data_IF_455037352567
#
_entry.id   IF_455037352567
#
_cell.length_a   1.000
_cell.length_b   1.000
_cell.length_c   1.000
_cell.angle_alpha   90.00
_cell.angle_beta   90.00
_cell.angle_gamma   90.00
#
_symmetry.space_group_name_H-M   'P 1'
#
loop_
_entity.id
_entity.type
_entity.pdbx_description
1 polymer ?
#
# COMPACT_ATOMS: atom_id res chain seq x y z
N UNK A 1 21.93 -1.42 -2.60
CA UNK A 1 21.46 -1.77 -4.29
C UNK A 1 19.55 -1.24 -3.89
N UNK A 2 18.68 -0.65 -4.61
CA UNK A 2 17.59 -0.85 -4.59
C UNK A 2 16.58 -1.78 -5.53
N UNK A 3 16.01 -2.63 -5.03
CA UNK A 3 15.14 -3.24 -6.12
C UNK A 3 13.80 -2.51 -6.41
N UNK A 4 13.65 -2.56 -7.25
CA UNK A 4 12.19 -1.82 -8.12
C UNK A 4 11.15 -3.15 -7.66
N UNK A 5 10.58 -2.92 -7.08
CA UNK A 5 8.86 -3.91 -6.89
C UNK A 5 7.82 -4.07 -7.93
N UNK A 6 8.58 -4.82 -9.02
CA UNK A 6 8.07 -5.42 -9.92
C UNK A 6 7.81 -7.05 -10.10
N UNK A 7 6.54 -6.91 -10.67
CA UNK A 7 7.06 -8.32 -11.86
C UNK A 7 7.34 -8.01 -13.42
N UNK A 8 8.11 -8.84 -13.60
CA UNK A 8 8.61 -8.07 -14.92
C UNK A 8 7.61 -8.08 -16.40
N UNK A 9 7.27 -7.08 -16.34
CA UNK A 9 6.38 -6.68 -17.15
C UNK A 9 6.07 -4.75 -17.67
N UNK A 10 6.28 -4.57 -18.54
CA UNK A 10 5.37 -3.18 -18.63
C UNK A 10 4.02 -2.90 -17.63
N UNK A 11 3.64 -2.95 -16.91
CA UNK A 11 2.59 -2.87 -15.70
C UNK A 11 2.56 -1.05 -15.08
N UNK A 12 1.08 -0.90 -14.75
CA UNK A 12 0.92 0.25 -14.41
C UNK A 12 1.32 0.87 -13.50
N UNK A 13 2.49 0.08 -12.88
CA UNK A 13 3.22 0.28 -11.35
C UNK A 13 4.26 1.49 -11.38
N UNK A 14 4.38 2.62 -10.91
CA UNK A 14 5.35 3.11 -10.65
C UNK A 14 6.65 2.60 -10.85
N UNK A 15 7.77 3.49 -10.82
CA UNK A 15 9.27 3.54 -10.88
C UNK A 15 9.83 3.55 -9.43
N UNK A 16 8.61 4.52 -8.61
CA UNK A 16 9.30 5.27 -7.50
C UNK A 16 8.93 4.70 -6.46
N UNK A 17 8.84 3.04 -6.54
CA UNK A 17 8.76 2.64 -5.00
C UNK A 17 9.53 1.25 -5.07
N UNK A 18 10.46 1.62 -4.07
CA UNK A 18 11.65 0.91 -4.00
C UNK A 18 11.78 -0.10 -2.86
N UNK A 19 12.24 -1.15 -2.61
CA UNK A 19 12.68 -1.91 -1.49
C UNK A 19 14.30 -2.07 -1.65
N UNK A 20 14.41 -1.87 -0.40
CA UNK A 20 16.22 -2.19 -0.02
C UNK A 20 17.03 -3.67 -0.38
N UNK A 21 17.84 -3.96 -0.51
CA UNK A 21 18.48 -5.15 -0.30
C UNK A 21 18.19 -6.04 0.63
N UNK A 22 18.60 -5.26 2.26
CA UNK A 22 18.48 -6.44 3.27
C UNK A 22 16.65 -6.65 3.02
N UNK A 23 15.97 -6.16 2.91
CA UNK A 23 14.72 -6.17 2.80
C UNK A 23 14.30 -7.01 2.42
N UNK A 24 14.70 -7.15 1.19
CA UNK A 24 14.30 -8.30 -0.09
C UNK A 24 15.22 -9.19 0.22
N UNK A 25 16.24 -9.68 0.48
CA UNK A 25 16.89 -11.15 0.56
C UNK A 25 16.29 -11.73 1.31
N UNK A 26 15.92 -11.07 2.47
CA UNK A 26 15.08 -12.08 4.08
C UNK A 26 14.12 -13.00 3.13
N UNK A 27 13.26 -12.11 1.94
CA UNK A 27 12.22 -13.06 1.83
C UNK A 27 12.51 -13.85 1.00
N UNK A 28 13.99 -14.24 0.12
CA UNK A 28 14.11 -15.18 -0.90
C UNK A 28 15.19 -15.87 0.19
N UNK A 29 15.46 -16.24 1.14
CA UNK A 29 16.45 -16.78 1.77
C UNK A 29 16.22 -17.69 3.06
N UNK A 30 14.78 -18.33 2.91
CA UNK A 30 13.58 -19.29 3.91
C UNK A 30 12.92 -19.91 3.22
N UNK A 31 13.48 -21.29 2.33
CA UNK A 31 12.53 -22.50 2.26
C UNK A 31 11.82 -22.72 3.05
N UNK A 32 11.46 -22.67 4.28
CA UNK A 32 10.72 -23.84 5.18
C UNK A 32 9.85 -22.99 5.98
N UNK A 33 9.98 -21.88 6.43
CA UNK A 33 9.02 -20.86 6.85
C UNK A 33 8.63 -19.31 6.20
N UNK A 34 7.33 -19.30 5.51
CA UNK A 34 7.08 -17.74 4.61
C UNK A 34 7.40 -16.92 5.75
N UNK A 35 8.13 -16.89 6.10
CA UNK A 35 8.80 -15.09 6.77
C UNK A 35 8.51 -13.83 6.02
N UNK A 36 7.51 -13.45 5.84
CA UNK A 36 7.19 -12.29 4.76
C UNK A 36 7.51 -11.11 5.96
N UNK A 37 8.73 -10.01 5.59
CA UNK A 37 8.98 -8.76 6.39
C UNK A 37 7.73 -8.06 6.30
N UNK A 38 6.96 -7.60 7.64
CA UNK A 38 5.87 -6.49 7.92
C UNK A 38 6.65 -5.09 7.23
N UNK A 39 6.04 -4.67 5.95
CA UNK A 39 6.63 -2.96 5.60
C UNK A 39 6.52 -2.08 7.10
N UNK A 40 6.94 -1.38 7.64
CA UNK A 40 7.24 -0.51 9.04
C UNK A 40 7.84 0.43 8.77
N UNK A 41 8.94 0.67 7.91
CA UNK A 41 10.34 1.21 7.66
C UNK A 41 10.11 2.19 6.31
N UNK A 42 9.79 2.86 6.01
CA UNK A 42 9.78 3.56 4.52
C UNK A 42 10.56 5.19 4.59
N UNK A 43 11.33 5.12 3.75
CA UNK A 43 12.01 6.13 3.64
C UNK A 43 11.72 7.25 2.21
N UNK A 44 10.99 8.47 2.69
CA UNK A 44 10.67 9.17 1.55
C UNK A 44 11.86 10.24 0.65
N UNK A 45 11.89 10.42 -0.36
CA UNK A 45 12.51 11.57 -0.59
C UNK A 45 12.09 12.36 -2.20
N UNK A 46 13.12 13.48 -1.96
CA UNK A 46 12.32 14.31 -3.07
C UNK A 46 14.24 14.78 -3.34
N UNK A 47 15.25 14.37 -3.88
CA UNK A 47 16.19 14.53 -3.72
C UNK A 47 16.76 14.75 -5.04
N UNK A 48 15.62 13.53 -5.71
CA UNK A 48 15.66 13.67 -7.36
C UNK A 48 15.15 14.37 -8.14
N UNK A 49 14.30 15.22 -7.39
CA UNK A 49 13.37 16.50 -8.18
C UNK A 49 12.00 15.84 -8.42
N UNK A 50 11.57 14.04 -8.15
CA UNK A 50 10.69 13.63 -8.22
C UNK A 50 10.24 12.58 -6.53
N UNK A 51 8.92 12.52 -6.08
CA UNK A 51 8.71 12.18 -4.97
C UNK A 51 9.38 10.28 -5.29
N UNK A 52 10.35 10.05 -3.69
CA UNK A 52 10.75 8.31 -3.94
C UNK A 52 9.98 7.55 -2.55
N UNK A 53 9.86 6.66 -2.77
CA UNK A 53 9.46 5.50 -1.29
C UNK A 53 10.54 4.96 -1.58
N UNK A 54 11.58 3.78 -0.41
CA UNK A 54 12.03 2.90 -0.27
C UNK A 54 11.33 2.01 0.87
N UNK A 55 10.97 0.89 0.99
CA UNK A 55 10.93 0.27 2.03
C UNK A 55 12.52 -0.43 2.18
N UNK A 56 13.19 -0.07 3.46
CA UNK A 56 13.99 -0.15 4.18
C UNK A 56 13.70 -1.41 5.27
N UNK A 57 14.82 -2.35 5.76
CA UNK A 57 14.70 -3.48 6.74
C UNK A 57 15.16 -3.21 8.16
N UNK A 58 15.00 -2.90 9.34
CA UNK A 58 15.18 -2.23 10.90
C UNK A 58 16.65 -1.97 10.67
N UNK A 59 17.56 -3.05 10.27
CA UNK A 59 19.16 -3.43 10.07
C UNK A 59 19.25 -2.22 9.17
N UNK A 60 18.97 -1.90 8.12
CA UNK A 60 19.26 -0.81 7.44
C UNK A 60 18.81 0.73 7.76
N UNK A 61 17.80 0.93 8.15
CA UNK A 61 17.73 2.32 8.81
C UNK A 61 18.50 2.20 10.58
N UNK A 62 18.86 1.16 11.30
CA UNK A 62 19.82 1.62 12.23
C UNK A 62 21.18 2.31 11.68
N UNK A 63 21.89 1.52 10.64
CA UNK A 63 23.04 2.02 9.76
C UNK A 63 22.82 3.26 9.42
N UNK A 64 21.82 3.56 8.53
CA UNK A 64 21.40 4.74 7.71
C UNK A 64 20.88 5.86 9.20
N UNK A 65 20.66 5.95 9.96
CA UNK A 65 20.24 6.28 11.03
C UNK A 65 20.64 8.24 11.37
N UNK A 66 22.03 8.33 11.41
CA UNK A 66 23.10 9.03 11.24
C UNK A 66 22.72 9.77 10.28
N UNK A 67 22.83 9.33 8.91
CA UNK A 67 22.41 9.97 7.81
C UNK A 67 21.47 10.72 7.50
N UNK A 68 20.42 9.91 7.69
CA UNK A 68 18.91 10.27 7.26
C UNK A 68 18.50 11.72 8.82
N UNK A 69 19.24 11.77 9.78
CA UNK A 69 19.03 13.01 11.14
C UNK A 69 19.48 14.05 10.66
N UNK A 70 20.58 13.86 9.43
CA UNK A 70 21.42 15.28 8.72
C UNK A 70 20.85 15.45 7.85
N UNK A 71 19.95 14.84 6.90
CA UNK A 71 19.35 15.20 6.03
C UNK A 71 18.34 15.92 5.83
N UNK A 72 18.01 17.26 4.94
CA UNK A 72 16.73 17.87 4.91
C UNK A 72 15.85 17.31 3.59
N UNK A 73 16.65 15.65 3.20
CA UNK A 73 15.42 15.73 1.34
C UNK A 73 14.84 14.23 2.00
N UNK A 74 15.50 13.69 2.85
CA UNK A 74 15.48 12.21 2.96
C UNK A 74 14.57 12.32 4.48
N UNK A 75 13.00 11.84 5.02
CA UNK A 75 12.60 11.43 6.06
C UNK A 75 12.76 9.53 6.22
N UNK A 76 12.50 9.30 7.30
CA UNK A 76 12.58 8.02 7.65
C UNK A 76 11.07 8.18 8.25
N UNK A 77 10.11 7.36 7.44
CA UNK A 77 8.68 7.03 8.25
C UNK A 77 8.56 5.61 9.05
N UNK A 78 7.97 5.68 9.99
CA UNK A 78 7.44 4.99 10.77
C UNK A 78 6.20 4.45 10.42
N UNK A 79 5.54 3.56 9.34
CA UNK A 79 4.32 2.76 8.80
C UNK A 79 3.76 1.31 9.14
N UNK A 80 2.63 1.66 8.84
CA UNK A 80 1.61 0.36 9.41
C UNK A 80 0.66 0.18 8.67
N UNK A 81 0.45 -1.04 7.86
CA UNK A 81 -0.73 -1.39 6.72
C UNK A 81 -1.78 -0.98 7.48
N UNK A 82 -2.89 -0.98 7.33
CA UNK A 82 -3.87 -0.86 8.13
C UNK A 82 -4.62 -2.45 7.77
N UNK A 83 -4.60 -3.14 8.67
CA UNK A 83 -4.51 -4.97 8.01
C UNK A 83 -6.13 -5.60 9.03
N UNK A 84 -6.43 -4.14 10.15
CA UNK A 84 -7.47 -4.96 11.03
C UNK A 84 -8.39 -3.12 10.27
N UNK A 85 -9.44 -3.38 10.75
CA UNK A 85 -10.81 -1.94 10.67
C UNK A 85 -10.58 -1.22 11.53
N UNK A 86 -10.44 -1.97 12.86
CA UNK A 86 -10.18 -1.01 13.54
C UNK A 86 -8.99 -0.03 13.51
N UNK A 87 -7.65 -0.30 12.60
CA UNK A 87 -6.33 0.70 12.63
C UNK A 87 -6.80 1.76 12.18
N UNK A 88 -5.99 2.99 12.77
CA UNK A 88 -6.21 4.55 12.33
C UNK A 88 -4.95 3.84 11.34
N UNK A 89 -5.51 5.30 9.84
CA UNK A 89 -5.04 5.23 9.24
C UNK A 89 -3.51 5.19 9.10
N UNK A 90 -2.63 5.35 8.27
CA UNK A 90 -0.98 5.49 8.39
C UNK A 90 -0.62 6.14 7.13
N UNK A 91 -1.87 6.16 6.22
CA UNK A 91 -1.43 6.54 4.75
C UNK A 91 -1.01 8.30 4.27
N UNK A 92 -0.65 9.02 5.42
CA UNK A 92 0.08 9.85 5.31
C UNK A 92 1.67 9.66 5.67
N UNK A 93 1.68 8.47 6.16
CA UNK A 93 2.90 8.73 6.69
C UNK A 93 3.32 9.45 7.80
N UNK A 94 2.58 10.15 8.89
CA UNK A 94 2.95 11.12 10.05
C UNK A 94 2.86 10.36 11.41
N UNK A 95 2.72 9.04 11.55
CA UNK A 95 2.89 8.32 12.53
C UNK A 95 3.90 8.49 13.19
N UNK A 96 5.28 8.68 12.71
CA UNK A 96 5.96 9.28 13.32
C UNK A 96 7.36 9.35 12.31
N UNK A 97 7.59 10.57 12.17
CA UNK A 97 8.67 10.95 11.24
C UNK A 97 10.24 11.42 11.96
N UNK A 98 10.98 11.28 11.00
CA UNK A 98 12.55 11.54 11.27
C UNK A 98 13.27 11.67 10.43
N UNK A 99 14.18 12.78 10.01
CA UNK A 99 13.79 14.33 10.76
C UNK A 99 12.21 14.60 10.58
N UNK A 100 11.63 15.76 11.20
CA UNK A 100 10.44 16.26 11.21
C UNK A 100 9.82 16.31 9.69
N UNK A 101 8.44 16.10 9.67
CA UNK A 101 8.56 16.73 8.23
C UNK A 101 7.81 18.33 8.11
N UNK A 102 8.07 18.52 7.12
CA UNK A 102 7.27 20.05 6.77
C UNK A 102 5.94 19.94 7.15
N UNK A 103 5.00 21.31 7.71
CA UNK A 103 3.50 20.86 8.01
C UNK A 103 2.91 20.74 6.97
N UNK A 104 3.36 20.95 5.59
CA UNK A 104 2.61 21.28 4.17
C UNK A 104 3.10 19.73 3.24
N UNK A 105 3.92 19.00 3.98
CA UNK A 105 4.38 17.81 3.36
C UNK A 105 3.41 16.88 3.00
N UNK A 106 2.95 16.15 1.93
CA UNK A 106 2.09 15.48 1.82
C UNK A 106 2.76 14.24 0.60
N UNK A 107 2.35 12.96 0.73
CA UNK A 107 2.87 11.74 0.30
C UNK A 107 2.21 12.01 -1.38
N UNK A 108 2.52 11.97 -2.28
CA UNK A 108 2.08 11.28 -3.61
C UNK A 108 1.31 10.43 -3.72
N UNK A 109 -0.03 10.62 -3.84
CA UNK A 109 -1.25 9.55 -3.88
C UNK A 109 -0.81 7.67 -4.28
N UNK A 110 -0.09 7.70 -5.47
CA UNK A 110 -0.10 6.89 -6.88
C UNK A 110 1.20 6.28 -5.72
N UNK A 111 2.07 6.77 -5.24
CA UNK A 111 3.02 6.00 -4.21
C UNK A 111 2.37 5.48 -3.27
N UNK A 112 1.43 6.17 -2.41
CA UNK A 112 0.50 5.71 -1.20
C UNK A 112 0.08 4.31 -1.60
N UNK A 113 -1.10 4.75 -2.75
CA UNK A 113 -1.72 3.41 -2.79
C UNK A 113 -0.77 2.03 -3.57
N UNK A 114 0.18 1.93 -3.64
CA UNK A 114 1.37 1.19 -4.35
C UNK A 114 2.01 0.75 -3.22
N UNK A 115 2.38 1.36 -2.47
CA UNK A 115 2.66 1.19 -0.98
C UNK A 115 2.03 0.61 -0.46
N UNK A 116 0.76 0.50 0.01
CA UNK A 116 -0.50 0.08 0.54
C UNK A 116 -0.85 -1.43 0.31
N UNK A 117 -1.22 -1.68 -1.33
CA UNK A 117 -1.09 -3.26 -1.77
C UNK A 117 0.24 -3.56 -1.40
N UNK A 118 1.45 -3.48 -1.74
CA UNK A 118 2.76 -3.80 -1.30
C UNK A 118 2.76 -4.38 0.02
N UNK A 119 2.26 -3.39 1.20
CA UNK A 119 2.21 -3.97 2.31
C UNK A 119 0.87 -4.55 3.08
N UNK A 120 0.15 -4.72 2.13
CA UNK A 120 -0.96 -5.51 2.59
C UNK A 120 -1.75 -5.26 3.07
N UNK A 121 -2.10 -3.99 2.64
CA UNK A 121 -2.98 -3.10 3.64
C UNK A 121 -4.56 -3.89 3.35
N UNK A 122 -5.30 -3.90 4.10
CA UNK A 122 -6.84 -4.77 3.66
C UNK A 122 -7.50 -3.92 4.02
N UNK A 123 -8.06 -2.80 4.52
CA UNK A 123 -8.89 -1.68 5.06
C UNK A 123 -8.66 -0.44 4.19
N UNK A 124 -9.72 0.02 3.65
CA UNK A 124 -9.02 1.24 3.32
C UNK A 124 -9.28 2.54 3.67
N UNK A 125 -8.84 4.00 4.30
CA UNK A 125 -9.79 4.75 4.68
C UNK A 125 -10.85 5.60 4.60
N UNK A 126 -11.29 5.70 3.68
CA UNK A 126 -12.08 6.14 3.06
C UNK A 126 -13.10 5.85 1.38
N UNK A 127 -14.27 6.14 1.25
CA UNK A 127 -14.79 5.37 -0.03
C UNK A 127 -14.31 5.88 -0.93
N UNK A 128 -13.69 7.40 -1.02
CA UNK A 128 -12.97 7.74 -2.08
C UNK A 128 -11.67 6.99 -2.37
N UNK A 129 -11.15 6.85 -1.43
CA UNK A 129 -9.76 5.55 -1.67
C UNK A 129 -10.34 4.53 -2.30
N UNK A 130 -11.46 4.45 -1.87
CA UNK A 130 -11.70 2.57 -3.01
C UNK A 130 -12.06 2.85 -3.97
N UNK A 131 -13.02 4.13 -4.14
CA UNK A 131 -12.81 4.54 -5.49
C UNK A 131 -11.79 4.77 -6.96
N UNK A 132 -10.68 5.47 -5.55
CA UNK A 132 -8.94 5.33 -6.40
C UNK A 132 -8.33 4.00 -6.91
N UNK A 133 -8.94 3.15 -5.41
CA UNK A 133 -7.77 2.13 -6.21
C UNK A 133 -8.64 1.07 -7.14
N UNK A 134 -9.61 1.14 -7.35
CA UNK A 134 -10.73 0.43 -8.40
C UNK A 134 -10.15 1.05 -9.12
N UNK A 135 -10.46 2.63 -9.98
CA UNK A 135 -9.79 2.95 -11.13
C UNK A 135 -8.55 2.49 -11.49
N UNK A 136 -7.52 2.64 -10.22
CA UNK A 136 -5.76 2.06 -10.32
C UNK A 136 -5.69 0.45 -11.23
N UNK A 137 -6.71 -0.04 -10.52
CA UNK A 137 -6.89 -1.41 -10.80
C UNK A 137 -7.55 -1.94 -12.17
N UNK A 138 -8.19 -0.59 -12.77
CA UNK A 138 -9.50 -0.89 -14.16
C UNK A 138 -10.75 -1.79 -13.05
N UNK A 139 -11.12 -1.77 -12.35
CA UNK A 139 -12.39 -2.42 -11.74
C UNK A 139 -13.37 -1.52 -12.03
N UNK A 140 -14.50 -2.24 -12.32
CA UNK A 140 -15.81 -0.97 -12.19
C UNK A 140 -16.48 -0.84 -10.55
N UNK A 141 -17.07 0.39 -11.14
CA UNK A 141 -17.33 0.86 -9.42
C UNK A 141 -18.87 1.55 -9.94
N UNK A 142 -19.48 1.40 -8.73
CA UNK A 142 -20.82 1.93 -9.21
C UNK A 142 -20.87 3.36 -10.14
N UNK A 143 -20.31 4.64 -9.58
CA UNK A 143 -20.00 6.02 -9.90
C UNK A 143 -20.07 6.13 -11.71
N UNK A 144 -19.34 4.45 -12.20
CA UNK A 144 -19.02 4.48 -14.23
C UNK A 144 -20.22 4.26 -14.29
N UNK A 145 -21.49 4.09 -13.82
CA UNK A 145 -22.89 3.22 -14.35
C UNK A 145 -23.74 4.07 -16.00
N UNK A 146 -23.48 5.34 -14.91
CA UNK A 146 -24.09 6.43 -16.05
C UNK A 146 -23.24 6.51 -16.94
N UNK A 147 -21.75 6.66 -17.61
CA UNK A 147 -20.73 6.89 -18.49
C UNK A 147 -20.74 5.90 -19.48
N UNK A 148 -21.59 5.16 -19.97
CA UNK A 148 -21.48 3.84 -21.12
C UNK A 148 -21.86 2.77 -20.65
N UNK A 149 -21.86 1.84 -22.10
CA UNK A 149 -22.08 0.51 -22.10
C UNK A 149 -20.54 -0.08 -22.28
N UNK A 150 -20.10 -0.59 -21.10
CA UNK A 150 -18.91 -1.40 -21.00
C UNK A 150 -19.04 -3.01 -20.34
N UNK A 151 -18.21 -3.73 -20.66
CA UNK A 151 -18.22 -5.56 -21.11
C UNK A 151 -17.86 -5.26 -19.42
N UNK A 152 -18.03 -5.95 -18.20
CA UNK A 152 -17.53 -6.31 -16.86
C UNK A 152 -17.66 -7.68 -16.85
N UNK A 153 -15.62 -8.08 -16.98
CA UNK A 153 -15.44 -9.52 -16.52
C UNK A 153 -15.79 -9.89 -14.92
N UNK A 154 -15.93 -11.24 -15.23
CA UNK A 154 -16.52 -11.75 -14.11
C UNK A 154 -15.81 -11.15 -12.38
N UNK A 155 -14.73 -11.08 -12.27
CA UNK A 155 -14.13 -10.67 -11.55
C UNK A 155 -13.89 -8.81 -11.26
N UNK A 156 -14.80 -8.59 -12.27
CA UNK A 156 -14.81 -7.06 -11.82
C UNK A 156 -14.17 -5.92 -12.61
N UNK A 157 -12.85 -6.46 -13.51
CA UNK A 157 -12.04 -5.70 -14.87
C UNK A 157 -12.68 -5.19 -15.66
N UNK A 158 -12.86 -4.07 -16.18
CA UNK A 158 -13.01 -3.83 -17.57
C UNK A 158 -11.70 -3.61 -18.61
N UNK A 159 -11.62 -3.91 -19.82
CA UNK A 159 -11.00 -4.77 -20.29
C UNK A 159 -10.52 -2.63 -21.09
N UNK A 160 -9.34 -2.37 -21.33
CA UNK A 160 -9.06 -1.31 -22.30
C UNK A 160 -9.45 -0.62 -23.66
N UNK A 161 -10.34 -1.61 -24.41
CA UNK A 161 -11.35 -1.13 -25.02
C UNK A 161 -12.68 -0.95 -25.06
N UNK A 162 -13.00 -1.31 -23.83
CA UNK A 162 -14.58 -1.10 -22.62
C UNK A 162 -14.68 0.11 -21.96
N UNK A 163 -13.18 0.74 -21.41
CA UNK A 163 -13.03 1.57 -20.57
C UNK A 163 -14.18 3.18 -20.85
N UNK A 164 -14.63 3.38 -19.76
CA UNK A 164 -15.18 4.95 -19.90
C UNK A 164 -13.76 5.73 -20.07
N UNK A 165 -14.14 7.15 -20.10
CA UNK A 165 -12.56 7.85 -20.17
C UNK A 165 -12.33 8.23 -18.72
N UNK A 166 -13.37 8.64 -17.72
CA UNK A 166 -12.97 8.51 -16.07
C UNK A 166 -12.30 7.50 -15.94
N UNK A 167 -12.33 6.42 -16.27
CA UNK A 167 -11.03 5.10 -15.77
C UNK A 167 -10.25 4.65 -16.94
N UNK A 168 -10.23 5.46 -17.81
CA UNK A 168 -9.06 5.75 -18.87
C UNK A 168 -8.12 6.27 -18.59
N UNK A 169 -6.74 5.62 -18.56
CA UNK A 169 -5.62 6.46 -17.92
C UNK A 169 -3.95 5.81 -18.44
N UNK A 170 -3.30 6.27 -19.29
CA UNK A 170 -2.37 6.47 -19.99
C UNK A 170 -1.38 4.85 -19.70
N UNK A 171 -1.59 4.60 -18.30
CA UNK A 171 -0.58 3.80 -17.95
C UNK A 171 -1.38 2.18 -17.49
N UNK A 172 -3.14 2.20 -18.00
CA UNK A 172 -3.75 1.07 -17.49
C UNK A 172 -3.36 -0.06 -17.24
N UNK A 173 -3.83 -1.19 -16.88
CA UNK A 173 -3.73 -2.61 -16.92
C UNK A 173 -4.21 -3.38 -17.98
N UNK A 174 -3.29 -4.36 -19.06
CA UNK A 174 -3.83 -4.77 -20.54
C UNK A 174 -4.82 -5.42 -19.78
N UNK A 175 -4.43 -6.60 -18.57
CA UNK A 175 -5.23 -7.77 -18.61
C UNK A 175 -5.54 -7.62 -16.67
N UNK A 176 -6.55 -7.86 -16.24
CA UNK A 176 -6.79 -8.33 -14.60
C UNK A 176 -6.12 -8.35 -13.63
N UNK A 177 -5.50 -7.52 -13.10
CA UNK A 177 -4.44 -7.79 -11.90
C UNK A 177 -4.80 -8.72 -10.70
N UNK A 178 -6.87 -8.62 -10.65
CA UNK A 178 -7.26 -9.16 -9.52
C UNK A 178 -6.30 -11.00 -9.41
N UNK A 179 -6.13 -11.77 -10.37
CA UNK A 179 -5.75 -13.13 -9.42
C UNK A 179 -4.46 -13.09 -9.35
N UNK A 180 -3.39 -12.38 -9.57
CA UNK A 180 -1.92 -11.82 -9.17
C UNK A 180 -2.58 -11.19 -7.80
N UNK A 181 -3.08 -10.44 -7.60
CA UNK A 181 -3.40 -9.34 -6.32
C UNK A 181 -3.83 -10.80 -5.34
N UNK A 182 -4.90 -11.69 -5.47
CA UNK A 182 -5.26 -12.59 -4.97
C UNK A 182 -4.23 -13.08 -4.68
N UNK A 183 -3.46 -13.87 -5.51
CA UNK A 183 -2.01 -14.54 -4.89
C UNK A 183 -1.45 -13.48 -3.92
N UNK A 184 -1.10 -12.80 -3.92
CA UNK A 184 -0.07 -11.67 -3.00
C UNK A 184 -0.83 -11.65 -2.07
N UNK A 185 -2.07 -11.32 -1.95
CA UNK A 185 -2.53 -10.87 -0.75
C UNK A 185 -2.80 -12.00 0.18
N UNK A 186 -2.98 -13.25 0.01
CA UNK A 186 -3.22 -14.72 0.16
C UNK A 186 -2.27 -15.13 0.93
N UNK A 187 -0.97 -14.85 0.10
CA UNK A 187 0.79 -15.33 0.75
C UNK A 187 0.95 -14.32 1.86
N UNK A 188 0.33 -12.63 1.50
CA UNK A 188 0.56 -11.35 3.10
C UNK A 188 0.18 -11.92 4.44
N UNK A 189 -1.33 -12.87 3.93
CA UNK A 189 -2.07 -12.88 5.26
C UNK A 189 -1.86 -14.17 5.55
N UNK A 190 -0.66 -14.84 5.18
CA UNK A 190 -0.19 -15.93 5.60
C UNK A 190 -1.71 -16.91 5.87
N UNK A 191 -2.49 -17.36 5.18
CA UNK A 191 -3.64 -17.94 5.11
C UNK A 191 -4.82 -17.68 6.00
N UNK A 192 -4.93 -16.82 7.00
CA UNK A 192 -5.97 -15.87 6.96
C UNK A 192 -6.90 -15.19 6.22
N UNK A 193 -8.48 -15.40 6.39
CA UNK A 193 -9.02 -15.13 5.78
C UNK A 193 -9.52 -13.39 5.68
N UNK A 194 -8.97 -12.89 4.06
CA UNK A 194 -9.04 -11.39 4.12
C UNK A 194 -10.47 -10.95 3.56
N UNK A 195 -11.13 -11.92 2.92
CA UNK A 195 -12.50 -12.17 2.24
C UNK A 195 -13.42 -11.07 2.96
N UNK A 196 -13.37 -10.66 4.29
CA UNK A 196 -14.35 -9.81 5.14
C UNK A 196 -13.90 -8.44 4.42
N UNK A 197 -12.61 -8.66 4.53
CA UNK A 197 -12.12 -7.22 4.21
C UNK A 197 -12.45 -5.79 3.41
N UNK A 198 -11.86 -4.65 2.92
CA UNK A 198 -12.27 -4.27 1.85
C UNK A 198 -11.35 -4.72 0.51
N UNK A 199 -10.19 -4.71 0.90
CA UNK A 199 -9.58 -6.00 -0.28
C UNK A 199 -10.23 -6.85 -0.39
N UNK A 200 -10.43 -7.96 0.18
CA UNK A 200 -11.49 -9.34 -0.26
C UNK A 200 -12.24 -8.98 -0.85
N UNK A 201 -13.19 -8.37 -0.47
CA UNK A 201 -14.52 -7.37 -1.40
C UNK A 201 -13.86 -6.98 -2.45
N UNK A 202 -12.96 -6.52 -2.65
CA UNK A 202 -12.74 -5.68 -4.03
C UNK A 202 -12.11 -6.76 -5.11
N UNK A 203 -11.52 -7.25 -4.67
CA UNK A 203 -10.77 -8.57 -5.70
C UNK A 203 -11.73 -9.93 -5.44
N UNK A 204 -13.27 -9.98 -4.70
CA UNK A 204 -13.70 -11.05 -5.01
C UNK A 204 -15.47 -10.17 -6.26
N UNK A 205 -15.33 -9.29 -6.84
CA UNK A 205 -16.03 -8.49 -7.73
C UNK A 205 -17.63 -7.39 -6.54
N UNK A 206 -17.15 -7.64 -5.70
CA UNK A 206 -18.20 -7.30 -4.48
C UNK A 206 -17.99 -5.78 -4.45
N UNK A 207 -18.98 -5.02 -4.53
CA UNK A 207 -18.70 -3.54 -4.67
C UNK A 207 -19.14 -3.22 -3.10
N UNK A 208 -17.91 -1.57 -2.62
CA UNK A 208 -18.26 -1.56 -1.40
C UNK A 208 -19.22 0.03 -1.56
N UNK A 209 -19.51 0.14 -0.46
CA UNK A 209 -20.68 1.48 -0.24
C UNK A 209 -20.30 2.26 0.57
N UNK A 210 -20.37 3.69 1.39
CA UNK A 210 -20.38 4.30 2.23
C UNK A 210 -20.44 3.66 3.57
N UNK A 211 -21.17 2.99 3.60
CA UNK A 211 -21.36 2.10 4.84
C UNK A 211 -20.30 1.34 5.07
N UNK A 212 -19.88 0.88 3.94
CA UNK A 212 -18.27 -0.01 4.73
C UNK A 212 -17.21 0.64 5.28
N UNK A 213 -17.52 2.23 5.34
CA UNK A 213 -16.66 2.67 5.74
C UNK A 213 -17.02 3.51 7.17
N UNK A 214 -17.90 3.43 7.68
CA UNK A 214 -18.32 4.43 8.94
C UNK A 214 -17.52 3.23 9.95
N UNK A 215 -17.44 4.45 11.13
CA UNK A 215 -16.27 3.73 11.86
C UNK A 215 -17.26 3.14 13.16
N UNK A 216 -16.79 2.25 13.94
CA UNK A 216 -17.08 2.06 15.49
C UNK A 216 -16.55 2.45 16.68
N UNK A 217 -17.18 2.81 17.41
CA UNK A 217 -16.22 3.74 18.22
C UNK A 217 -15.12 2.94 19.27
N UNK A 218 -14.07 4.34 19.71
CA UNK A 218 -12.84 3.83 20.05
C UNK A 218 -12.43 4.19 21.07
N UNK A 219 -11.34 3.22 22.03
CA UNK A 219 -10.21 4.00 23.17
C UNK A 219 -9.53 2.82 23.47
N UNK A 220 -9.95 1.57 23.46
CA UNK A 220 -8.96 0.92 24.22
C UNK A 220 -7.67 0.28 22.98
N UNK A 221 -7.45 0.15 21.90
CA UNK A 221 -6.69 -0.33 21.25
C UNK A 221 -5.34 0.55 20.60
N UNK A 222 -5.82 1.77 20.69
CA UNK A 222 -4.41 2.75 20.84
C UNK A 222 -3.37 2.21 21.29
N UNK A 223 -3.27 2.43 22.88
CA UNK A 223 -2.57 1.81 23.53
C UNK A 223 -1.70 0.87 23.78
N UNK A 224 -2.19 -0.22 23.03
CA UNK A 224 -1.58 -1.67 23.09
C UNK A 224 -0.11 -1.83 21.83
N UNK A 225 -0.65 -1.06 20.65
CA UNK A 225 0.16 -0.75 19.71
C UNK A 225 1.27 0.62 19.59
N UNK A 226 1.01 1.57 20.36
CA UNK A 226 1.63 1.91 20.14
C UNK A 226 3.34 1.85 21.30
N UNK A 227 2.88 0.82 22.57
CA UNK A 227 3.85 -0.07 23.17
C UNK A 227 4.60 -0.82 22.30
N UNK A 228 3.72 -1.94 21.36
CA UNK A 228 4.76 -2.63 20.70
C UNK A 228 5.87 -1.69 19.53
N UNK A 229 5.40 -0.87 19.16
CA UNK A 229 6.33 -0.12 18.00
C UNK A 229 7.57 0.39 18.49
N UNK A 230 7.13 1.05 19.75
CA UNK A 230 7.88 2.05 21.25
C UNK A 230 9.07 1.13 21.52
N UNK A 231 8.34 -0.39 22.21
CA UNK A 231 9.82 -1.55 22.37
C UNK A 231 10.42 -2.17 21.11
N UNK A 232 9.90 -1.98 19.88
CA UNK A 232 10.73 -2.19 18.76
C UNK A 232 11.65 -0.88 18.96
N UNK A 233 11.86 -0.34 19.33
CA UNK A 233 12.53 1.06 18.89
C UNK A 233 13.98 1.46 20.15
N UNK A 234 13.65 0.79 21.79
CA UNK A 234 14.06 0.85 22.55
C UNK A 234 14.95 -0.20 23.00
N UNK A 235 14.13 -1.68 21.83
CA UNK A 235 15.26 -2.78 22.69
C UNK A 235 16.04 -3.09 21.51
N UNK A 236 16.32 -2.42 20.35
CA UNK A 236 17.32 -2.36 19.52
C UNK A 236 18.49 -1.69 19.53
#
# INVERSE_FOLDING_TARGET
>A
MLIPLRSSGSQPWTQDVFAARDFTTTVLAEKTDSYIRPVNWILSSTASGKPVLVIVSPFEVNALLSNIRASKQVHLHIYTPRVIKMMKSCDDLRLYSVPSLPALWTPHEDLIRQLNIFAGQLYLPHYGAYVNLCRFLGIYTADLRDQGAFEIQNDGFIRPEDRPPAADHPNSFQESPVPVLKAFFSIRCKGLGYLPTHIGKILNARRLTNEDFEEADWVSFFLYFFFYCLISVLVG
#
